data_IF_495324276168
#
_entry.id   IF_495324276168
#
_cell.length_a   1.000
_cell.length_b   1.000
_cell.length_c   1.000
_cell.angle_alpha   90.00
_cell.angle_beta   90.00
_cell.angle_gamma   90.00
#
_symmetry.space_group_name_H-M   'P 1'
#
loop_
_entity.id
_entity.type
_entity.pdbx_description
1 polymer ?
#
# COMPACT_ATOMS: atom_id res chain seq x y z
N UNK A 1 23.19 -6.78 -5.77
CA UNK A 1 21.64 -5.95 -5.49
C UNK A 1 22.34 -5.55 -3.94
N UNK A 2 22.46 -3.81 -4.01
CA UNK A 2 22.56 -3.69 -2.93
C UNK A 2 20.95 -3.48 -2.05
N UNK A 3 21.11 -4.12 -0.72
CA UNK A 3 19.59 -4.14 -0.37
C UNK A 3 19.71 -2.57 0.30
N UNK A 4 18.41 -2.28 0.34
CA UNK A 4 17.99 -0.86 0.27
C UNK A 4 17.92 -0.76 2.56
N UNK A 5 18.65 -0.48 2.74
CA UNK A 5 18.86 -0.23 4.54
C UNK A 5 18.68 0.87 4.54
N UNK A 6 18.74 2.28 3.89
CA UNK A 6 19.02 3.62 3.91
C UNK A 6 17.35 3.59 3.50
N UNK A 7 16.49 3.64 4.27
CA UNK A 7 14.75 4.37 4.17
C UNK A 7 14.70 5.53 3.94
N UNK A 8 15.55 6.37 3.93
CA UNK A 8 15.10 7.67 3.10
C UNK A 8 15.22 8.19 1.69
N UNK A 9 15.57 7.10 1.38
CA UNK A 9 15.46 7.12 -0.35
C UNK A 9 13.67 7.41 -0.50
N UNK A 10 13.26 6.37 -0.06
CA UNK A 10 11.41 6.43 -0.12
C UNK A 10 10.90 7.67 0.51
N UNK A 11 11.32 7.97 0.97
CA UNK A 11 10.81 9.90 1.49
C UNK A 11 11.24 10.88 0.70
N UNK A 12 12.04 10.74 0.39
CA UNK A 12 12.80 11.58 -0.87
C UNK A 12 11.99 11.25 -1.96
N UNK A 13 11.76 10.26 -2.86
CA UNK A 13 10.82 9.95 -3.72
C UNK A 13 8.59 10.33 -3.32
N UNK A 14 8.99 10.24 -2.33
CA UNK A 14 7.28 10.03 -1.99
C UNK A 14 6.79 11.56 -2.67
N UNK A 15 6.83 12.11 -2.96
CA UNK A 15 6.31 13.23 -3.84
C UNK A 15 6.59 12.91 -4.99
N UNK A 16 7.68 12.43 -6.10
CA UNK A 16 7.59 12.15 -7.43
C UNK A 16 6.34 10.54 -7.82
N UNK A 17 6.64 9.50 -6.36
CA UNK A 17 5.79 8.78 -6.91
C UNK A 17 4.10 9.34 -6.39
N UNK A 18 4.00 10.33 -5.93
CA UNK A 18 2.52 10.48 -5.57
C UNK A 18 1.93 11.49 -7.08
N UNK A 19 3.09 12.29 -7.69
CA UNK A 19 2.95 12.55 -8.72
C UNK A 19 2.53 11.58 -10.37
N UNK A 20 3.36 10.23 -10.15
CA UNK A 20 2.98 9.49 -11.20
C UNK A 20 2.01 8.79 -10.90
N UNK A 21 1.92 8.70 -9.72
CA UNK A 21 0.10 7.96 -9.77
C UNK A 21 -0.96 9.16 -10.37
N UNK A 22 -1.21 9.74 -10.47
CA UNK A 22 -1.70 10.75 -10.95
C UNK A 22 -1.69 11.10 -12.43
N UNK A 23 -0.56 10.61 -13.13
CA UNK A 23 -0.88 10.44 -14.60
C UNK A 23 -1.76 9.42 -15.47
N UNK A 24 -1.64 9.58 -16.56
CA UNK A 24 -3.04 8.74 -16.86
C UNK A 24 -2.70 7.08 -16.86
N UNK A 25 -1.01 6.75 -16.79
CA UNK A 25 -0.20 5.76 -16.89
C UNK A 25 -0.60 4.95 -15.13
N UNK A 26 -0.04 5.71 -14.18
CA UNK A 26 -0.44 5.35 -12.92
C UNK A 26 -1.90 5.11 -12.65
N UNK A 27 -2.72 6.31 -13.03
CA UNK A 27 -4.61 5.78 -12.66
C UNK A 27 -4.60 4.89 -13.67
N UNK A 28 -4.22 4.16 -14.27
CA UNK A 28 -4.19 2.86 -15.56
C UNK A 28 -4.05 1.43 -14.97
N UNK A 29 -2.74 1.43 -13.95
CA UNK A 29 -2.20 0.44 -13.17
C UNK A 29 -2.51 0.35 -11.57
N UNK A 30 -3.25 1.18 -10.95
CA UNK A 30 -3.84 1.02 -10.02
C UNK A 30 -5.71 0.68 -10.60
N UNK A 31 -5.82 1.02 -11.72
CA UNK A 31 -7.29 0.04 -12.13
C UNK A 31 -7.15 -1.30 -12.26
N UNK A 32 -6.42 -1.91 -13.08
CA UNK A 32 -5.65 -3.08 -13.51
C UNK A 32 -5.46 -3.97 -12.31
N UNK A 33 -4.92 -3.73 -10.94
CA UNK A 33 -4.67 -3.62 -9.52
C UNK A 33 -6.13 -4.21 -8.86
N UNK A 34 -6.64 -3.23 -8.93
CA UNK A 34 -7.96 -3.36 -8.67
C UNK A 34 -8.82 -4.73 -9.22
N UNK A 35 -8.72 -4.43 -10.42
CA UNK A 35 -9.65 -5.53 -10.79
C UNK A 35 -9.01 -6.71 -10.35
N UNK A 36 -7.89 -7.14 -10.64
CA UNK A 36 -7.28 -8.50 -10.24
C UNK A 36 -7.52 -8.70 -8.62
N UNK A 37 -7.41 -7.33 -7.64
CA UNK A 37 -7.34 -7.74 -6.26
C UNK A 37 -8.89 -8.07 -6.33
N UNK A 38 -9.77 -7.46 -6.73
CA UNK A 38 -11.23 -7.58 -6.63
C UNK A 38 -11.71 -9.00 -7.07
N UNK A 39 -10.75 -9.97 -7.81
CA UNK A 39 -10.92 -10.96 -8.34
C UNK A 39 -11.02 -12.16 -7.13
N UNK A 40 -9.62 -12.02 -6.77
CA UNK A 40 -8.61 -12.69 -5.62
C UNK A 40 -9.51 -12.69 -4.38
N UNK A 41 -9.88 -11.52 -3.88
CA UNK A 41 -10.16 -11.29 -2.36
C UNK A 41 -11.70 -11.71 -2.88
N UNK A 42 -12.26 -11.89 -3.51
CA UNK A 42 -13.97 -12.46 -3.47
C UNK A 42 -13.90 -14.18 -3.25
N UNK A 43 -12.74 -14.61 -3.60
CA UNK A 43 -12.44 -16.06 -2.77
C UNK A 43 -11.93 -15.95 -1.62
N UNK A 44 -11.37 -14.97 -1.04
CA UNK A 44 -11.01 -15.27 0.24
C UNK A 44 -11.99 -15.63 1.47
N UNK A 45 -11.83 -16.32 2.11
CA UNK A 45 -12.63 -16.50 3.58
C UNK A 45 -13.08 -15.41 4.06
N UNK A 46 -14.38 -15.51 4.95
CA UNK A 46 -14.37 -14.49 5.36
C UNK A 46 -13.52 -14.65 7.12
N UNK A 47 -13.28 -13.30 7.00
CA UNK A 47 -12.21 -12.85 8.50
C UNK A 47 -11.46 -12.64 8.18
N UNK A 48 -10.72 -12.92 6.72
CA UNK A 48 -9.35 -12.73 6.28
C UNK A 48 -8.73 -10.98 7.09
N UNK A 49 -7.59 -11.89 7.42
CA UNK A 49 -6.57 -10.31 7.77
C UNK A 49 -5.35 -10.25 6.60
N UNK A 50 -5.07 -9.21 6.05
CA UNK A 50 -4.56 -8.86 5.09
C UNK A 50 -3.40 -8.30 6.05
N UNK A 51 -1.90 -8.45 5.58
CA UNK A 51 -0.55 -7.93 5.68
C UNK A 51 0.19 -7.60 4.45
N UNK A 52 0.16 -6.13 4.05
CA UNK A 52 0.53 -5.46 2.90
C UNK A 52 2.16 -4.95 3.25
N UNK A 53 2.95 -5.89 2.80
CA UNK A 53 4.74 -5.91 3.22
C UNK A 53 5.31 -4.57 2.39
N UNK A 54 6.02 -3.69 2.84
CA UNK A 54 6.26 -2.28 1.81
C UNK A 54 4.93 -1.84 0.90
N UNK A 55 3.50 -1.88 1.47
CA UNK A 55 2.70 -1.19 0.85
C UNK A 55 2.34 0.25 0.70
N UNK A 56 3.75 1.20 1.40
CA UNK A 56 3.86 1.78 0.89
C UNK A 56 2.72 3.15 1.51
N UNK A 57 1.86 3.95 0.80
CA UNK A 57 1.37 4.48 0.60
C UNK A 57 -0.25 4.16 0.72
N UNK A 58 -0.22 2.93 0.85
CA UNK A 58 -1.71 1.85 1.00
C UNK A 58 -2.75 1.76 -0.43
N UNK A 59 -2.46 2.61 -1.48
CA UNK A 59 -3.45 3.09 -2.48
C UNK A 59 -3.87 1.57 -3.10
N UNK A 60 -3.10 -0.11 -3.16
CA UNK A 60 -3.63 -1.17 -3.74
C UNK A 60 -4.36 -1.52 -2.47
N UNK A 61 -3.65 -0.86 -0.87
CA UNK A 61 -4.29 -1.80 0.76
C UNK A 61 -5.45 -1.31 0.65
N UNK A 62 -6.33 -0.27 0.37
CA UNK A 62 -7.10 0.21 0.47
C UNK A 62 -8.42 -0.27 -0.22
N UNK A 63 -8.07 -1.52 -1.11
CA UNK A 63 -9.03 -2.13 -1.66
C UNK A 63 -9.80 -3.13 -1.29
N UNK A 64 -8.53 -3.45 -0.04
CA UNK A 64 -9.07 -4.73 0.86
C UNK A 64 -9.87 -4.19 1.80
N UNK A 65 -9.45 -2.84 2.58
CA UNK A 65 -10.18 -2.23 3.52
C UNK A 65 -11.95 -2.24 3.17
N UNK A 66 -11.66 -1.36 1.28
CA UNK A 66 -13.10 -1.29 0.58
C UNK A 66 -14.37 -2.97 0.71
N UNK A 67 -13.97 -3.70 0.77
CA UNK A 67 -14.03 -5.14 0.78
C UNK A 67 -14.29 -5.73 2.26
N UNK A 68 -13.87 -4.95 3.29
CA UNK A 68 -14.65 -5.38 4.86
C UNK A 68 -13.27 -5.90 5.25
N UNK A 69 -12.25 -6.63 4.34
CA UNK A 69 -10.77 -7.64 5.22
C UNK A 69 -10.36 -6.53 6.07
N UNK A 70 -9.65 -6.70 7.32
CA UNK A 70 -8.61 -6.03 8.26
C UNK A 70 -7.29 -6.13 7.74
N UNK A 71 -6.96 -5.36 7.56
CA UNK A 71 -5.51 -4.58 6.66
C UNK A 71 -4.43 -3.74 7.25
N UNK A 72 -3.68 -4.17 7.57
CA UNK A 72 -2.02 -3.90 8.07
C UNK A 72 -1.35 -3.57 7.41
N UNK A 73 -0.96 -2.04 6.74
CA UNK A 73 0.33 -1.92 6.15
C UNK A 73 1.09 -1.64 6.56
N UNK A 74 2.75 -2.61 6.34
CA UNK A 74 4.11 -2.18 6.79
C UNK A 74 4.71 -2.03 5.94
N UNK A 75 5.31 -0.75 6.01
CA UNK A 75 6.58 0.07 5.21
C UNK A 75 7.57 0.65 6.15
N UNK A 76 8.67 0.71 5.74
CA UNK A 76 9.73 1.57 6.11
C UNK A 76 9.90 3.32 6.37
N UNK A 77 9.07 4.03 5.38
CA UNK A 77 8.42 5.37 5.02
C UNK A 77 8.04 5.60 5.96
N UNK A 78 7.81 6.51 6.99
CA UNK A 78 6.78 7.25 8.07
C UNK A 78 6.51 8.22 7.36
N UNK A 79 6.27 8.62 6.31
CA UNK A 79 6.44 9.82 5.06
C UNK A 79 5.37 8.97 4.63
N UNK A 80 5.18 7.66 4.39
CA UNK A 80 4.27 6.83 2.82
C UNK A 80 3.37 6.64 3.76
N UNK A 81 3.87 5.72 5.28
CA UNK A 81 2.67 5.17 6.06
C UNK A 81 1.23 6.72 6.66
N UNK A 82 1.99 7.58 6.98
CA UNK A 82 1.38 8.97 7.13
C UNK A 82 0.01 8.92 6.35
N UNK A 83 0.31 8.48 4.93
CA UNK A 83 -0.34 9.20 3.61
C UNK A 83 -1.60 7.30 3.63
N UNK A 84 -0.91 6.62 4.52
CA UNK A 84 -1.81 5.33 4.24
C UNK A 84 -2.84 5.49 5.46
N UNK A 85 -2.05 5.55 6.24
CA UNK A 85 -3.40 6.03 8.02
C UNK A 85 -4.33 6.40 7.80
N UNK A 86 -4.62 7.43 6.60
CA UNK A 86 -5.80 8.37 6.59
C UNK A 86 -7.06 7.87 5.23
N UNK A 87 -6.54 6.64 5.42
CA UNK A 87 -7.34 5.89 4.65
C UNK A 87 -8.40 4.59 5.32
N UNK A 88 -9.52 4.90 5.32
CA UNK A 88 -10.45 4.03 6.22
C UNK A 88 -10.45 3.16 6.43
N UNK A 89 -10.10 2.37 7.29
CA UNK A 89 -10.14 0.59 7.45
C UNK A 89 -8.37 0.49 7.23
N UNK A 90 -7.55 0.76 6.93
CA UNK A 90 -6.23 0.62 6.83
C UNK A 90 -5.61 1.27 8.18
N UNK A 91 -5.12 0.06 8.85
CA UNK A 91 -3.81 0.40 10.22
C UNK A 91 -2.60 0.37 9.07
N UNK A 92 -1.85 1.17 9.74
CA UNK A 92 -0.20 0.83 9.46
C UNK A 92 0.81 0.78 10.39
N UNK A 93 2.13 -0.06 10.32
CA UNK A 93 2.88 0.14 11.12
C UNK A 93 4.56 0.23 10.69
N UNK A 94 5.46 0.75 11.24
CA UNK A 94 6.80 0.94 10.56
C UNK A 94 7.20 -0.56 10.94
N UNK A 95 7.95 -0.78 9.53
CA UNK A 95 8.91 -2.21 9.12
C UNK A 95 9.89 -1.33 10.29
N UNK A 96 10.65 -1.90 11.09
CA UNK A 96 11.92 -2.03 11.14
C UNK A 96 13.21 -3.01 10.96
N UNK A 97 13.82 -3.07 9.64
CA UNK A 97 14.83 -3.58 9.07
C UNK A 97 16.15 -3.85 10.10
N UNK A 98 15.84 -4.87 10.66
CA UNK A 98 17.12 -5.21 11.48
C UNK A 98 18.10 -5.51 10.77
#
# INVERSE_FOLDING_TARGET
MAHVTDTRVFDEHAAAWRAWQRTPWGRLRYRLVAQLLDRHVAALPAGTVVLDVGGADGADSRRFAERGLAVTVVDPSAVMLDTASQQDGVRTAVLTLA
#
